data_IF_080177081643
#
_entry.id   IF_080177081643
#
_cell.length_a   1.000
_cell.length_b   1.000
_cell.length_c   1.000
_cell.angle_alpha   90.00
_cell.angle_beta   90.00
_cell.angle_gamma   90.00
#
_symmetry.space_group_name_H-M   'P 1'
#
loop_
_entity.id
_entity.type
_entity.pdbx_description
1 polymer ?
#
# COMPACT_ATOMS: atom_id res chain seq x y z
N UNK A 1 -6.44 11.27 19.18
CA UNK A 1 -5.92 11.04 18.14
C UNK A 1 -5.92 8.95 17.95
N UNK A 2 -4.89 8.70 19.00
CA UNK A 2 -4.37 6.94 19.63
C UNK A 2 -5.37 6.38 19.53
N UNK A 3 -6.09 6.32 20.76
CA UNK A 3 -7.23 5.61 20.56
C UNK A 3 -8.01 5.66 19.33
N UNK A 4 -8.20 6.30 18.30
CA UNK A 4 -9.21 6.26 17.01
C UNK A 4 -8.16 5.52 16.45
N UNK A 5 -7.20 5.45 16.05
CA UNK A 5 -6.58 4.40 15.12
C UNK A 5 -6.25 3.46 15.80
N UNK A 6 -6.48 3.20 16.88
CA UNK A 6 -5.98 1.77 17.62
C UNK A 6 -8.02 1.48 17.61
N UNK A 7 -9.08 1.76 17.84
CA UNK A 7 -10.53 1.65 17.20
C UNK A 7 -10.27 1.36 15.72
N UNK A 8 -9.67 2.04 14.72
CA UNK A 8 -9.91 1.75 13.55
C UNK A 8 -8.89 0.48 13.66
N UNK A 9 -7.71 -0.13 13.65
CA UNK A 9 -7.50 -1.21 13.66
C UNK A 9 -7.73 -2.69 13.95
N UNK A 10 -9.00 -2.50 15.46
CA UNK A 10 -9.62 -3.45 15.98
C UNK A 10 -10.94 -3.51 14.75
N UNK A 11 -11.25 -3.15 14.10
CA UNK A 11 -12.28 -3.03 13.23
C UNK A 11 -13.54 -1.94 13.40
N UNK A 12 -13.61 -1.51 14.52
CA UNK A 12 -14.50 -0.74 15.24
C UNK A 12 -14.60 0.62 14.46
N UNK A 13 -15.17 0.78 12.99
CA UNK A 13 -14.68 2.06 12.59
C UNK A 13 -15.30 2.98 12.81
N UNK A 14 -16.96 2.61 12.92
CA UNK A 14 -17.92 3.57 13.27
C UNK A 14 -17.92 4.22 15.07
N UNK A 15 -16.96 3.73 16.19
CA UNK A 15 -16.30 4.19 16.58
C UNK A 15 -15.05 5.30 16.55
N UNK A 16 -14.32 5.04 16.22
CA UNK A 16 -13.46 5.70 15.61
C UNK A 16 -13.75 7.15 15.39
N UNK A 17 -14.55 6.98 14.01
CA UNK A 17 -15.25 8.25 13.30
C UNK A 17 -16.54 8.60 14.65
N UNK A 18 -17.04 8.41 15.83
CA UNK A 18 -17.77 9.25 16.27
C UNK A 18 -16.66 9.97 17.00
N UNK A 19 -15.50 9.17 17.82
CA UNK A 19 -14.62 9.66 18.37
C UNK A 19 -13.79 11.30 17.80
N UNK A 20 -13.77 11.18 16.40
CA UNK A 20 -13.00 12.35 15.63
C UNK A 20 -14.31 13.21 14.29
N UNK A 21 -15.19 12.97 14.68
CA UNK A 21 -15.87 13.66 13.54
C UNK A 21 -16.06 14.77 13.63
N UNK A 22 -16.88 15.34 15.26
CA UNK A 22 -17.08 16.38 15.72
C UNK A 22 -16.06 17.28 16.06
N UNK A 23 -14.69 16.70 15.95
CA UNK A 23 -13.37 17.85 15.47
C UNK A 23 -12.97 18.11 13.82
N UNK A 24 -13.03 17.24 13.62
CA UNK A 24 -13.08 17.15 11.59
C UNK A 24 -14.14 18.02 10.60
N UNK A 25 -13.88 18.91 9.93
CA UNK A 25 -13.76 19.45 9.26
C UNK A 25 -12.89 19.48 7.89
N UNK A 26 -13.67 19.14 6.70
CA UNK A 26 -12.55 19.13 5.42
C UNK A 26 -12.31 20.29 5.18
N UNK A 27 -12.85 21.03 4.83
CA UNK A 27 -12.45 22.57 4.51
C UNK A 27 -11.25 23.49 5.44
N UNK A 28 -11.37 23.13 6.52
CA UNK A 28 -10.86 24.16 7.23
C UNK A 28 -9.55 22.81 8.39
N UNK A 29 -9.05 21.68 8.19
CA UNK A 29 -8.41 20.48 8.51
C UNK A 29 -6.87 20.92 8.31
N UNK A 30 -6.24 21.29 9.05
CA UNK A 30 -4.79 20.82 8.48
C UNK A 30 -3.50 20.25 9.24
N UNK A 31 -4.58 19.24 10.29
CA UNK A 31 -3.76 18.09 10.88
C UNK A 31 -4.35 17.02 10.17
N UNK A 32 -2.91 16.71 9.33
CA UNK A 32 -2.20 15.41 8.59
C UNK A 32 -2.68 14.30 8.81
N UNK A 33 -2.37 13.94 10.53
CA UNK A 33 -3.48 12.47 11.01
C UNK A 33 -4.39 12.44 11.23
N UNK A 34 -5.23 13.44 11.19
CA UNK A 34 -6.51 13.52 11.35
C UNK A 34 -7.42 13.29 10.02
N UNK A 35 -6.81 14.14 8.96
CA UNK A 35 -6.94 13.91 7.52
C UNK A 35 -6.58 12.15 6.68
N UNK A 36 -5.90 11.39 7.46
CA UNK A 36 -5.15 10.24 7.06
C UNK A 36 -6.38 8.96 7.49
N UNK A 37 -6.66 9.48 9.29
CA UNK A 37 -7.25 8.81 9.71
C UNK A 37 -8.99 8.45 8.88
N UNK A 38 -9.29 10.02 8.70
CA UNK A 38 -10.66 10.07 8.27
C UNK A 38 -10.65 9.37 6.86
N UNK A 39 -9.66 9.42 5.75
CA UNK A 39 -9.15 8.87 4.73
C UNK A 39 -9.12 7.04 5.03
N UNK A 40 -8.76 6.72 5.65
CA UNK A 40 -9.03 5.38 6.40
C UNK A 40 -10.36 5.07 6.62
N UNK A 41 -10.75 5.75 7.62
CA UNK A 41 -12.64 5.60 7.69
C UNK A 41 -13.40 5.50 6.56
N UNK A 42 -12.81 6.44 5.85
CA UNK A 42 -14.17 6.60 3.84
C UNK A 42 -13.48 5.37 3.14
N UNK A 43 -12.32 4.61 3.48
CA UNK A 43 -11.76 4.03 2.27
C UNK A 43 -12.47 2.44 2.96
N UNK A 44 -12.72 2.11 4.06
CA UNK A 44 -13.37 0.70 4.78
C UNK A 44 -14.68 1.04 4.63
N UNK A 45 -15.40 2.15 4.64
CA UNK A 45 -16.32 2.23 4.26
C UNK A 45 -17.34 2.26 2.62
N UNK A 46 -15.87 1.68 1.98
CA UNK A 46 -15.95 2.11 0.72
C UNK A 46 -16.60 3.31 -0.37
N UNK A 47 -16.50 4.69 0.30
CA UNK A 47 -17.04 5.92 0.11
C UNK A 47 -15.78 6.42 -0.54
N UNK A 48 -15.72 5.48 -1.57
CA UNK A 48 -14.01 6.52 -3.15
C UNK A 48 -13.90 7.72 -2.78
N UNK A 49 -15.28 8.50 -2.79
CA UNK A 49 -15.38 9.81 -3.43
C UNK A 49 -15.26 10.92 -2.27
N UNK A 50 -15.68 10.33 -1.33
CA UNK A 50 -15.42 11.10 0.09
C UNK A 50 -13.93 11.22 0.37
N UNK A 51 -13.28 9.30 0.09
CA UNK A 51 -11.99 9.31 0.59
C UNK A 51 -11.31 10.49 -0.85
N UNK A 52 -11.17 10.13 -1.99
CA UNK A 52 -10.14 10.78 -2.63
C UNK A 52 -10.05 12.50 -2.57
N UNK A 53 -11.48 12.67 -2.26
CA UNK A 53 -11.57 14.42 -1.70
C UNK A 53 -10.52 14.79 -0.37
N UNK A 54 -10.55 13.81 0.60
CA UNK A 54 -9.71 14.02 1.98
C UNK A 54 -8.34 13.80 1.11
N UNK A 55 -7.72 13.02 0.36
CA UNK A 55 -6.67 12.95 0.06
C UNK A 55 -6.00 14.19 -0.81
N UNK A 56 -6.80 14.70 -1.71
CA UNK A 56 -6.70 15.66 -2.80
C UNK A 56 -6.40 17.07 -1.45
N UNK A 57 -7.09 17.00 -0.53
CA UNK A 57 -7.32 18.02 0.62
C UNK A 57 -5.81 17.83 1.58
N UNK A 58 -5.56 16.40 1.57
CA UNK A 58 -4.44 16.21 2.08
C UNK A 58 -3.02 16.68 1.42
N UNK A 59 -2.86 16.56 -0.20
CA UNK A 59 -2.04 16.30 -0.87
C UNK A 59 -1.99 18.15 -0.98
N UNK A 60 -2.85 19.38 -1.15
CA UNK A 60 -2.66 20.40 -1.34
C UNK A 60 -2.47 21.24 -0.51
N UNK A 61 -2.47 20.40 1.10
CA UNK A 61 -1.76 20.87 2.16
C UNK A 61 0.16 20.60 2.16
N UNK A 62 0.09 19.41 1.79
CA UNK A 62 1.25 19.34 1.85
C UNK A 62 2.21 19.94 0.93
N UNK A 63 1.17 20.35 -0.55
CA UNK A 63 2.63 21.25 -1.49
C UNK A 63 2.33 23.04 -0.88
N UNK A 64 0.86 23.18 -0.56
CA UNK A 64 1.39 24.70 0.18
C UNK A 64 2.19 24.86 1.26
N UNK A 65 2.73 24.23 1.91
CA UNK A 65 3.51 23.77 2.99
C UNK A 65 4.75 23.72 2.30
N UNK A 66 4.76 23.21 1.55
CA UNK A 66 6.60 22.64 0.88
C UNK A 66 6.54 21.38 1.51
N UNK A 67 5.98 20.44 2.65
CA UNK A 67 6.20 19.17 3.22
C UNK A 67 6.25 17.99 2.25
N UNK A 68 7.34 17.85 2.02
CA UNK A 68 7.72 16.40 0.42
C UNK A 68 7.34 15.15 1.11
N UNK A 69 7.37 15.18 2.69
CA UNK A 69 7.14 14.20 3.50
C UNK A 69 5.80 13.57 3.41
N UNK A 70 5.12 14.33 3.63
CA UNK A 70 3.23 14.19 3.40
C UNK A 70 3.04 14.53 2.10
N UNK A 71 3.90 15.23 1.15
CA UNK A 71 3.48 15.27 -0.40
C UNK A 71 3.35 13.23 -0.97
N UNK A 72 4.50 13.28 -1.01
CA UNK A 72 4.30 11.62 -1.17
C UNK A 72 3.81 11.00 -0.88
N UNK A 73 3.68 10.55 0.63
CA UNK A 73 2.51 10.03 1.27
C UNK A 73 1.00 10.33 0.67
N UNK A 74 0.89 11.48 0.28
CA UNK A 74 -0.62 11.79 -0.41
C UNK A 74 -0.65 11.55 -1.61
N UNK A 75 0.39 11.17 -2.26
CA UNK A 75 0.03 10.51 -3.47
C UNK A 75 0.37 9.28 -3.71
N UNK A 76 0.97 8.48 -2.21
CA UNK A 76 0.97 6.89 -2.17
C UNK A 76 -0.57 6.68 -2.13
N UNK A 77 -1.27 7.74 -0.72
CA UNK A 77 -2.91 7.23 -0.46
C UNK A 77 -3.66 7.44 -1.48
N UNK A 78 -3.85 8.45 -2.36
CA UNK A 78 -4.72 8.57 -3.75
C UNK A 78 -4.18 7.06 -4.45
N UNK A 79 -3.09 6.74 -4.86
CA UNK A 79 -3.11 5.58 -5.52
C UNK A 79 -3.53 4.36 -4.67
N UNK A 80 -3.22 4.31 -3.60
CA UNK A 80 -4.53 2.84 -2.68
C UNK A 80 -5.95 3.23 -3.03
N UNK A 81 -6.15 4.22 -3.01
CA UNK A 81 -8.32 4.76 -3.20
C UNK A 81 -8.16 4.47 -4.70
N UNK A 82 -7.43 4.19 -5.58
CA UNK A 82 -7.80 4.22 -7.30
C UNK A 82 -7.34 2.44 -7.29
N UNK A 83 -6.61 1.86 -6.68
CA UNK A 83 -6.36 0.59 -6.27
C UNK A 83 -7.51 -0.56 -5.71
N UNK A 84 -8.01 0.40 -5.30
CA UNK A 84 -9.56 -0.20 -4.15
C UNK A 84 -10.68 0.11 -5.29
N UNK A 85 -10.79 0.75 -5.97
CA UNK A 85 -11.62 1.40 -6.93
C UNK A 85 -11.83 0.31 -8.42
N UNK A 86 -10.36 -0.24 -8.26
CA UNK A 86 -9.82 -1.20 -9.18
C UNK A 86 -9.64 -0.40 -11.02
N UNK A 87 -8.84 0.81 -10.77
CA UNK A 87 -8.85 2.23 -11.65
C UNK A 87 -6.94 1.77 -11.26
N UNK A 88 -6.31 0.61 -11.63
CA UNK A 88 -4.86 0.51 -11.99
C UNK A 88 -4.52 1.39 -12.61
N UNK A 89 -4.58 1.77 -13.46
CA UNK A 89 -4.15 2.21 -14.83
C UNK A 89 -3.93 4.38 -13.77
N UNK A 90 -5.28 4.99 -13.15
CA UNK A 90 -5.15 5.66 -12.19
C UNK A 90 -4.08 5.73 -10.82
N UNK A 91 -4.28 4.68 -10.45
CA UNK A 91 -3.38 4.45 -9.33
C UNK A 91 -1.91 3.90 -9.84
N UNK A 92 -1.23 3.46 -10.50
CA UNK A 92 0.08 3.81 -11.13
C UNK A 92 0.09 5.14 -11.49
N UNK A 93 -0.27 5.87 -12.14
CA UNK A 93 0.09 7.36 -12.45
C UNK A 93 0.06 7.89 -11.13
N UNK A 94 -0.76 7.56 -9.96
CA UNK A 94 -0.13 8.75 -8.90
C UNK A 94 1.03 8.21 -8.03
N UNK A 95 1.40 6.69 -7.92
CA UNK A 95 2.78 5.80 -7.53
C UNK A 95 3.92 6.56 -8.43
N UNK A 96 3.68 7.16 -9.80
CA UNK A 96 5.14 7.76 -10.78
C UNK A 96 4.63 8.88 -10.34
N UNK A 97 3.77 9.80 -9.53
CA UNK A 97 3.80 10.93 -8.91
C UNK A 97 4.66 10.95 -7.50
N UNK A 98 4.42 9.84 -6.96
CA UNK A 98 5.11 9.77 -5.76
C UNK A 98 6.75 9.41 -5.71
N UNK A 99 7.04 8.55 -6.98
CA UNK A 99 8.16 8.14 -7.17
C UNK A 99 9.42 9.28 -7.68
N UNK A 100 8.44 10.16 -8.56
CA UNK A 100 9.48 11.56 -8.30
C UNK A 100 9.69 12.79 -7.27
N UNK A 101 8.61 12.65 -6.54
CA UNK A 101 9.27 13.24 -5.07
C UNK A 101 9.94 12.40 -4.49
N UNK A 102 9.92 11.10 -4.27
CA UNK A 102 10.95 10.09 -3.47
C UNK A 102 12.63 10.35 -4.29
N UNK A 103 12.69 10.26 -5.76
CA UNK A 103 14.04 10.81 -6.25
C UNK A 103 14.30 12.07 -6.07
N UNK A 104 13.69 12.79 -5.94
CA UNK A 104 13.83 14.55 -5.45
C UNK A 104 14.75 14.46 -4.20
N UNK A 105 13.46 13.85 -3.26
CA UNK A 105 13.97 14.73 -2.14
C UNK A 105 14.33 13.33 -0.68
N UNK A 106 14.26 11.90 -1.33
CA UNK A 106 14.76 10.80 -0.67
C UNK A 106 15.71 9.92 -1.26
N UNK A 107 16.41 10.43 -1.81
CA UNK A 107 17.50 8.85 -2.86
C UNK A 107 17.87 8.41 -2.19
N UNK A 108 18.27 8.49 -0.20
CA UNK A 108 18.64 7.32 0.11
C UNK A 108 18.13 6.81 1.09
N UNK A 109 16.57 6.75 0.78
CA UNK A 109 15.83 5.97 2.07
C UNK A 109 14.98 4.91 0.80
N UNK A 110 16.03 3.58 1.13
CA UNK A 110 15.50 2.07 0.46
C UNK A 110 14.21 1.53 0.56
N UNK A 111 13.76 2.65 2.06
CA UNK A 111 12.23 1.89 2.19
C UNK A 111 11.14 2.39 1.60
N UNK A 112 11.29 3.87 1.26
CA UNK A 112 10.23 4.53 0.52
C UNK A 112 10.46 3.93 -1.05
N UNK A 113 11.42 3.39 -1.50
CA UNK A 113 11.92 3.39 -2.80
C UNK A 113 11.16 1.78 -3.02
N UNK A 114 11.54 0.83 -1.75
CA UNK A 114 11.28 -0.74 -1.88
C UNK A 114 9.29 -0.46 -2.15
N UNK A 115 9.07 0.37 -1.10
CA UNK A 115 7.07 0.33 -1.14
C UNK A 115 6.88 0.80 -2.61
N UNK A 116 7.27 1.92 -3.09
CA UNK A 116 6.96 2.47 -4.57
C UNK A 116 7.05 1.36 -5.29
N UNK A 117 8.02 0.27 -5.75
CA UNK A 117 8.48 -0.25 -6.45
C UNK A 117 7.43 -1.60 -6.15
N UNK A 118 6.92 -2.04 -4.91
CA UNK A 118 6.06 -2.42 -4.56
C UNK A 118 4.98 -2.54 -5.44
N UNK A 119 4.27 -1.26 -5.37
CA UNK A 119 2.91 -0.99 -5.94
C UNK A 119 2.99 -0.73 -7.12
N UNK A 120 4.42 -0.06 -7.77
CA UNK A 120 4.62 -0.20 -9.21
C UNK A 120 4.49 -1.70 -9.95
N UNK A 121 4.85 -2.38 -9.56
CA UNK A 121 5.02 -4.13 -10.01
C UNK A 121 3.61 -4.78 -9.94
N UNK A 122 2.95 -4.74 -8.38
CA UNK A 122 1.61 -4.78 -8.20
C UNK A 122 0.50 -4.55 -9.46
N UNK A 123 0.35 -3.06 -9.24
CA UNK A 123 -0.66 -2.63 -9.94
C UNK A 123 -0.43 -3.12 -11.55
N UNK A 124 1.09 -2.91 -11.87
CA UNK A 124 1.38 -3.29 -13.28
C UNK A 124 0.94 -5.61 -13.25
N UNK A 125 1.23 -5.81 -12.69
CA UNK A 125 0.58 -7.48 -12.34
C UNK A 125 -0.97 -7.28 -12.66
N UNK A 126 -1.67 -6.75 -11.95
CA UNK A 126 -3.38 -6.40 -12.26
C UNK A 126 -3.48 -6.11 -13.57
N UNK A 127 -2.61 -5.02 -14.21
CA UNK A 127 -2.88 -4.82 -15.46
C UNK A 127 -2.54 -5.72 -16.53
N UNK A 128 -1.76 -7.17 -16.04
CA UNK A 128 -1.34 -7.98 -17.21
C UNK A 128 0.15 -7.95 -17.44
N UNK A 129 0.44 -6.71 -17.23
CA UNK A 129 2.10 -6.49 -17.40
C UNK A 129 3.50 -6.98 -17.07
N UNK A 130 3.29 -8.53 -17.41
CA UNK A 130 3.99 -9.50 -16.41
C UNK A 130 5.63 -9.13 -16.59
N UNK A 131 5.69 -8.98 -17.19
CA UNK A 131 7.47 -8.66 -17.82
C UNK A 131 8.20 -7.24 -16.17
N UNK A 132 7.00 -6.17 -16.52
CA UNK A 132 7.46 -5.24 -15.93
C UNK A 132 7.08 -5.33 -14.61
N UNK A 133 5.93 -5.95 -14.31
CA UNK A 133 5.79 -6.65 -12.79
C UNK A 133 7.02 -6.95 -11.91
N UNK A 134 7.35 -8.06 -12.86
CA UNK A 134 8.67 -8.74 -12.39
C UNK A 134 9.47 -8.04 -11.83
N UNK A 135 10.18 -6.79 -13.12
CA UNK A 135 11.14 -6.41 -12.85
C UNK A 135 10.84 -5.58 -11.67
N UNK A 136 9.97 -4.73 -11.23
CA UNK A 136 9.37 -4.00 -10.27
C UNK A 136 9.53 -4.34 -9.05
N UNK A 137 9.13 -5.94 -9.09
CA UNK A 137 8.99 -6.89 -7.68
C UNK A 137 10.09 -6.91 -7.67
N UNK A 138 11.17 -7.40 -8.18
CA UNK A 138 12.40 -7.72 -8.31
C UNK A 138 13.07 -6.49 -7.14
N UNK A 139 13.38 -5.52 -8.12
CA UNK A 139 13.86 -3.89 -7.61
C UNK A 139 12.89 -3.84 -6.16
N UNK A 140 11.99 -3.53 -6.10
CA UNK A 140 11.54 -3.87 -4.63
C UNK A 140 11.75 -4.98 -3.55
N UNK A 141 11.91 -5.97 -3.67
CA UNK A 141 12.88 -7.11 -3.28
C UNK A 141 14.38 -6.74 -2.35
N UNK A 142 15.04 -6.33 -3.27
CA UNK A 142 16.56 -5.95 -3.63
C UNK A 142 16.55 -4.85 -2.71
N UNK A 143 15.99 -3.94 -2.98
CA UNK A 143 15.43 -2.47 -1.71
C UNK A 143 14.98 -3.12 -0.58
N UNK A 144 14.18 -3.49 -0.11
CA UNK A 144 13.74 -4.34 1.18
C UNK A 144 14.85 -4.93 1.71
N UNK A 145 16.03 -5.78 1.16
CA UNK A 145 16.61 -6.35 1.79
C UNK A 145 17.64 -5.24 2.40
N UNK A 146 18.04 -4.30 1.75
CA UNK A 146 18.82 -3.35 2.46
C UNK A 146 18.42 -2.74 3.84
N UNK A 147 17.25 -3.14 3.88
CA UNK A 147 16.47 -2.60 5.71
C UNK A 147 16.33 -3.22 6.11
N UNK A 148 15.87 -3.26 7.17
CA UNK A 148 15.58 -4.31 9.04
C UNK A 148 14.03 -4.34 8.42
N UNK A 149 13.34 -3.85 7.64
CA UNK A 149 11.67 -4.19 7.62
C UNK A 149 11.45 -5.52 7.10
N UNK A 150 11.10 -6.25 8.05
CA UNK A 150 10.76 -7.49 7.67
C UNK A 150 8.93 -7.99 6.66
N UNK A 151 8.34 -6.92 6.83
CA UNK A 151 7.32 -6.47 6.44
C UNK A 151 7.57 -6.13 4.97
N UNK A 152 8.32 -4.88 4.81
CA UNK A 152 8.49 -5.12 2.99
C UNK A 152 8.96 -6.17 2.51
N UNK A 153 9.58 -6.66 3.02
CA UNK A 153 10.74 -8.05 2.59
C UNK A 153 9.48 -9.13 1.83
N UNK A 154 8.42 -9.55 3.49
CA UNK A 154 7.43 -10.14 3.10
C UNK A 154 6.69 -9.85 1.90
N UNK A 155 6.04 -8.42 1.42
CA UNK A 155 5.56 -8.20 0.90
C UNK A 155 5.63 -8.19 -0.75
N UNK A 156 6.85 -8.23 -0.55
CA UNK A 156 8.17 -8.15 -1.80
C UNK A 156 8.11 -9.60 -2.73
N UNK A 157 8.25 -10.90 -1.34
CA UNK A 157 8.43 -12.00 -2.10
C UNK A 157 6.88 -11.95 -1.86
N UNK A 158 6.10 -12.38 -1.34
CA UNK A 158 4.53 -12.44 -1.93
C UNK A 158 4.54 -12.08 -3.25
N UNK A 159 4.39 -10.43 -3.77
CA UNK A 159 4.04 -10.18 -5.23
C UNK A 159 5.09 -11.19 -6.01
N UNK A 160 6.33 -11.67 -5.80
CA UNK A 160 6.99 -12.37 -6.76
C UNK A 160 6.05 -13.59 -6.88
N UNK A 161 5.67 -14.01 -5.65
CA UNK A 161 4.71 -15.44 -5.45
C UNK A 161 3.34 -15.32 -6.73
N UNK A 162 2.94 -14.44 -6.39
CA UNK A 162 1.88 -13.86 -7.23
C UNK A 162 1.86 -13.82 -9.00
N UNK A 163 3.52 -13.25 -9.00
CA UNK A 163 4.06 -13.16 -10.57
C UNK A 163 4.35 -14.14 -11.01
N UNK A 164 5.11 -15.21 -10.63
CA UNK A 164 5.46 -16.46 -10.59
C UNK A 164 4.36 -17.33 -10.64
N UNK A 165 3.15 -17.35 -10.01
CA UNK A 165 2.07 -18.41 -10.17
C UNK A 165 1.42 -18.53 -11.52
N UNK A 166 1.76 -17.17 -12.46
CA UNK A 166 1.20 -16.72 -13.29
C UNK A 166 2.48 -17.32 -14.65
N UNK A 167 4.09 -17.35 -14.69
CA UNK A 167 4.97 -17.40 -15.12
C UNK A 167 5.41 -18.65 -15.02
N UNK A 168 5.19 -18.93 -13.55
CA UNK A 168 5.98 -20.56 -13.39
C UNK A 168 5.57 -21.30 -11.96
N UNK A 169 4.99 -22.03 -12.11
CA UNK A 169 4.14 -22.31 -10.67
C UNK A 169 5.26 -22.68 -9.75
N UNK A 170 6.48 -23.05 -10.43
CA UNK A 170 7.18 -24.22 -8.89
C UNK A 170 8.31 -23.04 -8.22
N UNK A 171 8.43 -22.12 -8.80
CA UNK A 171 9.00 -21.33 -7.80
C UNK A 171 8.04 -20.41 -7.15
N UNK A 172 6.93 -20.22 -6.84
CA UNK A 172 5.67 -19.56 -6.88
C UNK A 172 5.68 -20.44 -5.17
N UNK A 173 5.68 -21.36 -5.05
CA UNK A 173 5.67 -22.09 -3.87
C UNK A 173 6.84 -21.62 -3.03
N UNK A 174 8.24 -21.50 -3.90
CA UNK A 174 9.67 -20.81 -2.54
C UNK A 174 9.29 -19.20 -2.07
N UNK A 175 8.40 -18.48 -2.67
CA UNK A 175 8.62 -17.12 -2.64
C UNK A 175 7.27 -17.19 -1.50
N UNK A 176 6.16 -17.68 -1.81
CA UNK A 176 5.50 -17.46 -0.95
C UNK A 176 5.83 -18.37 0.60
N UNK A 177 6.48 -19.00 0.49
CA UNK A 177 6.98 -19.52 1.60
C UNK A 177 8.29 -18.33 2.42
N UNK A 178 9.44 -18.04 1.41
CA UNK A 178 9.54 -17.11 2.38
C UNK A 178 8.95 -16.19 2.83
N UNK A 179 7.39 -15.24 2.14
CA UNK A 179 6.99 -14.58 2.55
C UNK A 179 5.89 -14.86 4.08
N UNK A 180 5.70 -16.49 4.01
CA UNK A 180 4.92 -17.03 5.31
C UNK A 180 6.20 -16.43 6.40
N UNK A 181 7.00 -16.61 6.22
CA UNK A 181 8.47 -16.94 7.75
C UNK A 181 8.58 -15.75 7.62
N UNK A 182 8.36 -14.45 6.69
CA UNK A 182 8.83 -13.09 7.21
C UNK A 182 7.60 -12.23 7.84
N UNK A 183 6.57 -12.91 7.48
CA UNK A 183 5.15 -12.28 8.55
C UNK A 183 5.11 -12.74 9.50
N UNK A 184 5.64 -14.33 9.78
CA UNK A 184 5.15 -14.70 11.29
C UNK A 184 6.45 -14.17 11.75
N UNK A 185 7.93 -13.80 11.65
CA UNK A 185 9.10 -13.29 12.49
C UNK A 185 8.47 -11.90 12.73
N UNK A 186 7.94 -11.41 12.13
CA UNK A 186 7.59 -10.11 12.39
C UNK A 186 6.16 -9.76 13.25
N UNK A 187 5.58 -10.84 13.07
CA UNK A 187 4.23 -10.76 14.16
C UNK A 187 2.62 -10.52 13.71
N UNK A 188 2.71 -10.32 12.29
CA UNK A 188 1.67 -10.26 11.60
C UNK A 188 0.63 -11.36 10.92
N UNK A 189 0.05 -11.98 12.01
CA UNK A 189 -0.33 -13.43 11.63
C UNK A 189 -1.38 -12.83 10.54
N UNK A 190 -1.91 -11.56 9.66
CA UNK A 190 -2.81 -11.38 9.10
C UNK A 190 -2.39 -12.00 8.06
N UNK A 191 -1.23 -10.69 7.53
CA UNK A 191 -0.49 -11.26 6.43
C UNK A 191 0.43 -12.67 6.06
N UNK A 192 0.77 -13.30 6.82
CA UNK A 192 1.14 -14.76 7.22
C UNK A 192 -0.09 -15.71 6.69
N UNK A 193 -1.31 -15.43 6.87
CA UNK A 193 -2.46 -16.35 6.97
C UNK A 193 -2.87 -16.13 5.15
N UNK A 194 -3.43 -14.84 4.73
CA UNK A 194 -3.17 -14.42 3.79
C UNK A 194 -2.12 -15.37 2.69
N UNK A 195 -1.24 -15.26 2.95
CA UNK A 195 -0.36 -15.59 2.17
C UNK A 195 -0.49 -17.25 1.91
N UNK A 196 -0.61 -18.05 3.15
CA UNK A 196 -0.90 -18.91 3.69
C UNK A 196 -1.90 -19.71 2.34
N UNK A 197 -3.37 -19.17 2.53
CA UNK A 197 -4.63 -18.97 1.77
C UNK A 197 -3.94 -19.09 -0.28
N UNK A 198 -3.21 -17.93 -0.04
CA UNK A 198 -2.31 -17.38 -1.36
C UNK A 198 -1.72 -18.69 -2.22
N UNK A 199 -0.96 -19.30 -1.11
CA UNK A 199 -0.25 -20.63 -1.58
C UNK A 199 -0.94 -22.22 -1.72
N UNK A 200 -2.10 -21.83 -1.30
CA UNK A 200 -3.20 -23.33 -0.59
C UNK A 200 -3.59 -23.50 -1.99
N UNK A 201 -4.15 -22.55 -2.28
CA UNK A 201 -4.99 -22.46 -3.89
C UNK A 201 -4.50 -22.54 -5.33
N UNK A 202 -4.00 -24.04 -5.18
CA UNK A 202 -3.50 -24.67 -6.33
C UNK A 202 -4.65 -25.02 -6.96
N UNK A 203 -4.95 -24.11 -8.41
CA UNK A 203 -5.34 -24.34 -9.28
C UNK A 203 -6.83 -23.92 -8.98
N UNK A 204 -7.46 -22.96 -9.63
CA UNK A 204 -9.02 -23.09 -9.95
C UNK A 204 -8.67 -22.56 -11.23
N UNK A 205 -7.38 -21.73 -12.27
CA UNK A 205 -7.48 -21.55 -13.72
C UNK A 205 -6.75 -21.93 -14.54
N UNK A 206 -7.26 -23.37 -14.46
CA UNK A 206 -6.93 -24.05 -15.99
C UNK A 206 -8.42 -24.67 -16.21
N UNK A 207 -9.14 -23.74 -17.18
CA UNK A 207 -9.92 -24.03 -18.33
C UNK A 207 -10.46 -22.52 -19.24
#
# INVERSE_FOLDING_TARGET
MNQAWELLFEGKIDEAKQLVQAEFSLATCKDYSLLNLMGYIYLYEKKYEDCLEIYQRYLHLAITEKDRENEHIAYHQLAMVYREMNDFQAALSYIEKEREVIEQDFSGDYLKYSVNDYEQGYLRLKLGQLVEAEFYMQQSLDLALKTDDLIAQACAYRGLGEIYRKLDSSKSYDYFSYAIKLFDKAGDEIGAEEVRVLKDNKKSETK
#
